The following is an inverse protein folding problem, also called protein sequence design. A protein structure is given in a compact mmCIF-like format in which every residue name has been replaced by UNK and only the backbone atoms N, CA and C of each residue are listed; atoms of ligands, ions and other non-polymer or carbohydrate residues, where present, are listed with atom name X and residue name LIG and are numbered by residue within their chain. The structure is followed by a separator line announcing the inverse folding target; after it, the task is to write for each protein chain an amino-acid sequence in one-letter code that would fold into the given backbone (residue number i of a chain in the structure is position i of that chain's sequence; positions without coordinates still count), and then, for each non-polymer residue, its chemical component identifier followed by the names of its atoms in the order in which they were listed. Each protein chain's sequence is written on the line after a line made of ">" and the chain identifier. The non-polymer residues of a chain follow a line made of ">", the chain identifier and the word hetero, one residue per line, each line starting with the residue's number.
data_IF_761427433877
#
_entry.id   IF_761427433877
#
_cell.length_a   1.000
_cell.length_b   1.000
_cell.length_c   1.000
_cell.angle_alpha   90.00
_cell.angle_beta   90.00
_cell.angle_gamma   90.00
#
_symmetry.space_group_name_H-M   'P 1'
#
loop_
_entity.id
_entity.type
_entity.pdbx_description
1 polymer ?
#
# COMPACT_ATOMS: atom_id res chain seq x y z
N UNK A 1 -6.08 7.34 -18.13
CA UNK A 1 -4.68 6.06 -18.19
C UNK A 1 -3.51 6.41 -19.35
N UNK A 2 -2.30 6.78 -18.63
CA UNK A 2 -0.88 7.03 -19.57
C UNK A 2 -0.68 5.42 -20.37
N UNK A 3 0.02 5.60 -21.72
CA UNK A 3 0.88 4.70 -22.16
C UNK A 3 2.29 5.04 -21.85
N UNK A 4 2.84 4.10 -21.33
CA UNK A 4 4.29 4.35 -20.67
C UNK A 4 5.12 3.52 -21.59
N UNK A 5 6.59 3.84 -22.21
CA UNK A 5 7.66 2.72 -22.81
C UNK A 5 9.08 2.73 -21.57
N UNK A 6 8.90 1.58 -21.49
CA UNK A 6 10.14 1.01 -20.50
C UNK A 6 11.23 1.48 -20.64
N UNK A 7 11.69 2.51 -19.98
CA UNK A 7 13.16 3.33 -20.25
C UNK A 7 14.12 2.38 -20.58
N UNK A 8 14.40 1.11 -19.98
CA UNK A 8 15.56 -0.05 -20.10
C UNK A 8 15.19 -1.07 -21.33
N UNK A 9 13.72 -1.29 -21.45
CA UNK A 9 13.66 -2.37 -23.07
C UNK A 9 12.77 -1.70 -23.90
N UNK A 10 12.26 -0.51 -23.72
CA UNK A 10 10.93 -0.17 -24.95
C UNK A 10 9.56 -0.85 -24.84
N UNK A 11 9.58 -1.41 -24.02
CA UNK A 11 8.20 -2.46 -24.11
C UNK A 11 7.24 -1.35 -23.66
N UNK A 12 5.71 -1.34 -24.39
CA UNK A 12 4.48 -0.42 -24.09
C UNK A 12 4.12 -0.70 -22.60
N UNK A 13 3.81 -0.43 -21.62
CA UNK A 13 3.28 -0.47 -20.31
C UNK A 13 1.94 0.64 -20.31
N UNK A 14 0.90 -0.09 -20.73
CA UNK A 14 -0.26 0.58 -21.21
C UNK A 14 -1.14 0.41 -19.53
N UNK A 15 -2.38 1.17 -19.40
CA UNK A 15 -3.22 1.33 -18.08
C UNK A 15 -2.61 2.12 -16.63
N UNK A 16 -0.95 2.94 -17.17
CA UNK A 16 -0.66 3.44 -15.58
C UNK A 16 -1.39 4.83 -15.20
N UNK A 17 -1.85 4.52 -14.45
CA UNK A 17 -2.78 5.79 -13.49
C UNK A 17 -1.89 6.46 -13.21
N UNK A 18 -2.29 8.11 -12.80
CA UNK A 18 -1.63 9.24 -12.14
C UNK A 18 -1.31 9.10 -11.04
N UNK A 19 -1.80 7.96 -10.14
CA UNK A 19 -1.22 7.77 -8.88
C UNK A 19 -0.25 6.64 -8.90
N UNK A 20 0.24 6.11 -9.64
CA UNK A 20 1.27 5.25 -9.73
C UNK A 20 2.60 6.07 -9.78
N UNK A 21 3.55 5.90 -8.94
CA UNK A 21 4.85 5.96 -8.77
C UNK A 21 5.88 4.94 -9.42
N UNK A 22 5.96 3.56 -9.13
CA UNK A 22 6.68 2.85 -8.86
C UNK A 22 5.89 1.59 -10.32
N UNK A 23 6.86 0.75 -10.76
CA UNK A 23 6.20 -0.35 -11.81
C UNK A 23 7.24 -1.59 -12.09
N UNK A 24 7.38 -2.50 -11.87
CA UNK A 24 7.55 -3.56 -12.41
C UNK A 24 7.77 -3.93 -13.58
N UNK A 25 8.35 -3.73 -14.73
CA UNK A 25 8.03 -4.16 -15.88
C UNK A 25 7.52 -5.62 -16.55
N UNK A 26 6.52 -5.57 -17.28
CA UNK A 26 5.98 -6.78 -17.42
C UNK A 26 6.85 -7.63 -18.22
N UNK A 27 7.99 -6.75 -19.27
CA UNK A 27 8.55 -7.75 -20.27
C UNK A 27 9.87 -7.57 -19.97
N UNK A 28 10.67 -7.04 -19.03
CA UNK A 28 12.55 -7.22 -18.64
C UNK A 28 12.36 -7.17 -17.44
N UNK A 29 11.21 -7.01 -16.09
CA UNK A 29 11.25 -7.20 -14.92
C UNK A 29 11.90 -5.93 -14.37
N UNK A 30 12.76 -5.10 -15.13
CA UNK A 30 13.37 -3.90 -14.31
C UNK A 30 12.39 -2.90 -13.52
N UNK A 31 12.34 -2.70 -12.10
CA UNK A 31 12.00 -1.90 -11.28
C UNK A 31 12.11 0.00 -11.96
N UNK A 32 10.86 0.26 -12.19
CA UNK A 32 11.06 1.82 -12.77
C UNK A 32 10.13 2.27 -11.73
N UNK A 33 10.93 3.78 -11.47
CA UNK A 33 9.94 4.64 -9.99
C UNK A 33 10.08 5.91 -11.34
N UNK A 34 9.20 6.82 -11.05
CA UNK A 34 8.49 7.93 -11.48
C UNK A 34 9.02 9.39 -10.52
N UNK A 35 10.48 10.10 -11.49
CA UNK A 35 11.28 10.99 -10.40
C UNK A 35 11.39 11.95 -11.85
N UNK A 36 11.04 13.24 -10.97
CA UNK A 36 10.81 14.39 -11.82
C UNK A 36 9.80 14.84 -13.19
N UNK A 37 8.93 13.88 -12.77
CA UNK A 37 7.94 13.55 -13.87
C UNK A 37 8.79 12.96 -15.44
N UNK A 38 9.61 11.95 -14.67
CA UNK A 38 10.32 10.94 -15.75
C UNK A 38 10.42 9.34 -15.20
N UNK A 39 10.22 8.64 -16.03
CA UNK A 39 10.33 7.34 -15.82
C UNK A 39 11.68 6.85 -15.39
N UNK A 40 12.32 6.02 -14.64
CA UNK A 40 13.74 6.09 -14.61
C UNK A 40 13.65 4.07 -14.30
N UNK A 41 14.56 4.01 -14.72
CA UNK A 41 15.03 2.05 -14.84
C UNK A 41 15.84 2.01 -13.38
N UNK A 42 15.43 2.00 -12.41
CA UNK A 42 16.45 1.83 -10.97
C UNK A 42 16.58 0.57 -11.11
N UNK A 43 18.55 0.27 -10.71
CA UNK A 43 19.20 -0.73 -10.78
C UNK A 43 19.13 -1.88 -9.38
N UNK A 44 17.78 -1.50 -8.65
CA UNK A 44 17.62 -2.36 -7.61
C UNK A 44 17.05 -3.79 -7.98
N UNK A 45 17.39 -4.55 -7.60
CA UNK A 45 16.99 -5.99 -7.54
C UNK A 45 15.69 -6.22 -7.47
N UNK A 46 14.99 -6.83 -8.11
CA UNK A 46 13.62 -7.26 -8.02
C UNK A 46 14.10 -7.99 -7.22
N UNK A 47 12.69 -8.00 -5.91
CA UNK A 47 12.95 -8.93 -4.51
C UNK A 47 11.68 -9.95 -4.63
N UNK A 48 12.12 -10.88 -5.89
CA UNK A 48 10.67 -11.56 -6.23
C UNK A 48 9.85 -11.85 -4.92
N UNK A 49 8.35 -11.91 -4.81
CA UNK A 49 7.54 -12.43 -3.62
C UNK A 49 7.34 -13.29 -3.97
N UNK A 50 8.37 -14.35 -3.22
CA UNK A 50 8.07 -16.13 -3.21
C UNK A 50 7.06 -16.91 -2.11
N UNK A 51 6.15 -15.64 -1.83
CA UNK A 51 5.46 -16.07 -0.51
C UNK A 51 3.62 -16.85 -1.58
N UNK A 52 3.08 -17.90 -1.48
CA UNK A 52 1.95 -17.81 -1.75
C UNK A 52 1.08 -16.78 -0.90
N UNK A 53 0.13 -16.21 -1.89
CA UNK A 53 -1.04 -15.40 -1.50
C UNK A 53 -2.54 -15.89 -2.58
N UNK A 54 -3.20 -15.91 -1.55
CA UNK A 54 -4.66 -16.04 -2.32
C UNK A 54 -5.20 -14.81 -3.54
N UNK A 55 -4.80 -13.30 -3.18
CA UNK A 55 -4.87 -12.71 -4.83
C UNK A 55 -3.76 -12.45 -4.78
N UNK A 56 -3.38 -12.03 -6.71
CA UNK A 56 -2.71 -11.94 -7.46
C UNK A 56 -2.92 -10.77 -8.27
N UNK A 57 -1.69 -9.95 -8.30
CA UNK A 57 -1.64 -9.32 -9.37
C UNK A 57 -1.82 -9.14 -10.19
N UNK A 58 -2.72 -8.52 -10.82
CA UNK A 58 -3.71 -8.55 -12.41
C UNK A 58 -4.81 -9.17 -12.19
N UNK A 59 -5.40 -10.05 -10.93
CA UNK A 59 -6.67 -10.48 -11.08
C UNK A 59 -7.68 -9.27 -10.90
N UNK A 60 -8.60 -9.95 -11.33
CA UNK A 60 -10.07 -8.86 -11.73
C UNK A 60 -11.10 -9.44 -10.99
N UNK A 61 -12.26 -8.96 -10.28
CA UNK A 61 -13.39 -9.23 -9.86
C UNK A 61 -14.60 -8.42 -10.03
N UNK A 62 -15.09 -8.61 -10.05
CA UNK A 62 -16.77 -8.11 -9.53
C UNK A 62 -17.34 -8.21 -7.97
N UNK A 63 -17.74 -7.35 -7.65
CA UNK A 63 -18.53 -6.64 -6.42
C UNK A 63 -20.46 -7.25 -6.52
N UNK A 64 -20.96 -7.56 -5.76
CA UNK A 64 -22.53 -7.24 -6.02
C UNK A 64 -23.13 -6.04 -6.29
N UNK A 65 -22.68 -5.24 -6.11
CA UNK A 65 -23.23 -4.19 -6.91
C UNK A 65 -22.85 -3.79 -8.12
N UNK A 66 -21.92 -4.43 -8.60
CA UNK A 66 -21.70 -4.13 -9.69
C UNK A 66 -20.38 -3.49 -9.92
N UNK A 67 -19.52 -3.12 -9.02
CA UNK A 67 -18.54 -2.65 -9.16
C UNK A 67 -17.15 -3.62 -9.53
N UNK A 68 -16.11 -2.83 -10.20
CA UNK A 68 -15.13 -4.31 -10.70
C UNK A 68 -13.99 -3.43 -10.05
N UNK A 69 -13.21 -4.28 -9.75
CA UNK A 69 -12.07 -4.23 -9.44
C UNK A 69 -10.79 -4.89 -9.85
N UNK A 70 -9.37 -4.31 -9.95
CA UNK A 70 -8.36 -4.74 -10.52
C UNK A 70 -7.25 -4.77 -9.20
N UNK A 71 -6.06 -5.89 -9.01
CA UNK A 71 -5.08 -5.95 -8.03
C UNK A 71 -4.46 -5.08 -9.17
N UNK A 72 -3.42 -4.23 -8.80
CA UNK A 72 -2.38 -3.53 -9.81
C UNK A 72 -1.30 -4.00 -8.47
N UNK A 73 -0.97 -3.92 -7.69
CA UNK A 73 0.45 -4.45 -7.03
C UNK A 73 0.22 -4.97 -5.54
N UNK A 74 1.33 -5.12 -5.28
CA UNK A 74 1.27 -5.74 -4.08
C UNK A 74 3.22 -5.12 -3.14
N UNK A 75 2.58 -4.95 -1.82
CA UNK A 75 3.80 -4.96 -0.84
C UNK A 75 3.48 -6.59 -0.21
N UNK A 76 5.02 -6.79 0.11
CA UNK A 76 4.95 -7.41 1.53
C UNK A 76 5.55 -6.99 3.00
N UNK A 77 5.58 -6.83 3.58
CA UNK A 77 5.97 -6.25 4.94
C UNK A 77 6.55 -7.49 5.97
N UNK A 78 7.38 -7.30 6.30
CA UNK A 78 8.09 -8.14 7.81
C UNK A 78 8.37 -7.54 8.92
N UNK A 79 7.29 -8.03 10.19
CA UNK A 79 8.15 -7.67 11.47
C UNK A 79 8.33 -8.41 12.43
N UNK A 80 9.34 -8.28 13.26
CA UNK A 80 9.74 -9.38 14.26
C UNK A 80 9.51 -10.88 13.51
N UNK A 81 8.54 -11.66 14.19
CA UNK A 81 9.04 -13.19 13.10
C UNK A 81 7.02 -13.18 11.96
N UNK A 82 6.47 -11.93 12.18
CA UNK A 82 5.58 -11.99 11.25
C UNK A 82 5.59 -10.99 9.93
N UNK A 83 4.74 -11.01 9.18
CA UNK A 83 4.36 -10.65 7.93
C UNK A 83 3.61 -10.59 7.43
N UNK A 84 2.69 -9.60 6.47
CA UNK A 84 1.47 -9.36 6.26
C UNK A 84 1.63 -8.65 4.40
N UNK A 85 0.25 -8.65 3.35
CA UNK A 85 0.62 -7.97 2.62
C UNK A 85 -0.41 -6.79 2.07
N UNK A 86 0.01 -5.96 1.61
CA UNK A 86 -0.76 -4.91 1.30
C UNK A 86 -1.11 -4.81 -0.75
N UNK A 87 -2.30 -4.86 -1.06
CA UNK A 87 -2.92 -4.82 -2.17
C UNK A 87 -3.09 -3.60 -2.69
N UNK A 88 -2.61 -2.96 -3.98
CA UNK A 88 -3.17 -2.10 -4.52
C UNK A 88 -4.31 -2.30 -5.14
N UNK A 89 -5.49 -1.29 -5.11
CA UNK A 89 -6.33 -1.80 -5.50
C UNK A 89 -7.10 -0.35 -6.73
N UNK A 90 -7.36 -0.93 -7.52
CA UNK A 90 -8.20 0.13 -8.59
C UNK A 90 -9.58 -0.33 -9.15
N UNK A 91 -10.35 0.57 -8.95
CA UNK A 91 -12.55 0.03 -9.47
C UNK A 91 -12.28 1.15 -10.77
N UNK A 92 -13.45 0.13 -11.33
CA UNK A 92 -14.04 0.43 -12.40
C UNK A 92 -14.57 2.32 -12.44
N UNK A 93 -15.16 2.47 -10.97
CA UNK A 93 -15.39 4.00 -10.49
C UNK A 93 -14.49 5.02 -10.39
N UNK A 94 -12.82 4.62 -11.09
CA UNK A 94 -12.14 5.41 -10.28
C UNK A 94 -11.28 5.87 -8.77
N UNK A 95 -11.67 4.91 -8.27
CA UNK A 95 -11.41 4.51 -6.35
C UNK A 95 -10.11 3.77 -6.93
N UNK A 96 -9.27 4.22 -5.71
CA UNK A 96 -8.13 3.31 -5.66
C UNK A 96 -7.96 3.51 -4.28
N UNK A 97 -7.39 2.26 -3.46
CA UNK A 97 -7.08 1.87 -1.97
C UNK A 97 -6.29 0.65 -1.86
N UNK A 98 -5.91 0.97 -0.50
CA UNK A 98 -4.76 -0.65 -0.63
C UNK A 98 -5.67 -1.25 0.53
N UNK A 99 -5.44 -2.32 0.26
CA UNK A 99 -6.49 -3.71 0.92
C UNK A 99 -5.26 -4.38 1.83
N UNK A 100 -5.12 -4.40 2.94
CA UNK A 100 -4.37 -4.96 3.78
C UNK A 100 -5.05 -6.71 3.87
N UNK A 101 -3.89 -7.35 4.38
CA UNK A 101 -4.21 -8.83 4.50
C UNK A 101 -3.56 -9.26 5.93
N UNK A 102 -4.52 -9.59 7.12
CA UNK A 102 -4.39 -9.58 8.37
C UNK A 102 -5.00 -10.92 8.84
N UNK A 103 -4.13 -12.04 8.89
CA UNK A 103 -4.80 -13.38 9.29
C UNK A 103 -6.21 -14.19 8.85
N UNK A 104 -6.14 -13.47 7.18
CA UNK A 104 -7.14 -13.78 6.64
C UNK A 104 -8.32 -12.98 6.68
N UNK A 105 -8.21 -12.03 7.32
CA UNK A 105 -9.15 -10.68 7.52
C UNK A 105 -8.89 -9.48 6.61
N UNK A 106 -9.81 -8.94 5.84
CA UNK A 106 -9.02 -7.76 4.74
C UNK A 106 -9.64 -6.64 5.14
N UNK A 107 -8.80 -5.40 5.16
CA UNK A 107 -9.09 -4.16 5.78
C UNK A 107 -8.74 -2.97 4.43
N UNK A 108 -9.70 -2.09 4.17
CA UNK A 108 -9.37 -1.49 3.33
C UNK A 108 -8.89 -0.17 4.22
N UNK A 109 -7.88 0.70 3.40
CA UNK A 109 -7.42 1.69 3.79
C UNK A 109 -7.38 2.56 2.80
N UNK A 110 -7.95 3.80 2.58
CA UNK A 110 -7.63 4.90 1.83
C UNK A 110 -6.20 5.55 1.83
N UNK A 111 -6.26 5.96 0.64
CA UNK A 111 -4.97 6.55 0.45
C UNK A 111 -5.04 7.96 1.79
N UNK A 112 -4.28 7.89 2.78
CA UNK A 112 -4.19 8.19 4.09
C UNK A 112 -3.66 9.86 3.85
N UNK A 113 -4.26 11.01 4.89
CA UNK A 113 -4.06 12.12 4.84
C UNK A 113 -2.52 12.44 5.48
N UNK A 114 -1.63 13.35 4.86
CA UNK A 114 -0.30 13.95 5.69
C UNK A 114 -0.87 14.49 6.58
N UNK A 115 -0.26 14.48 7.52
CA UNK A 115 -0.51 15.00 9.06
C UNK A 115 1.00 15.52 9.30
N UNK A 116 1.25 16.63 9.80
CA UNK A 116 2.38 17.21 11.15
C UNK A 116 2.44 16.36 12.13
N UNK A 117 3.65 15.52 12.52
CA UNK A 117 4.00 14.71 13.91
C UNK A 117 5.00 15.70 14.88
N UNK A 118 4.64 16.65 15.37
CA UNK A 118 6.15 17.37 15.96
C UNK A 118 6.89 16.77 16.42
N UNK A 119 7.62 16.10 17.05
CA UNK A 119 8.89 15.43 17.54
C UNK A 119 8.40 14.29 17.15
N UNK A 120 8.11 13.80 16.07
CA UNK A 120 7.57 12.63 15.64
C UNK A 120 7.57 11.09 16.73
N UNK A 121 8.00 10.28 16.48
CA UNK A 121 7.62 8.61 17.26
C UNK A 121 8.04 8.93 18.31
N UNK A 122 9.19 9.94 19.04
CA UNK A 122 9.85 10.04 20.21
C UNK A 122 8.55 9.87 21.30
N UNK A 123 7.64 10.85 21.04
CA UNK A 123 6.73 11.34 22.30
C UNK A 123 5.24 9.75 22.17
N UNK A 124 5.38 8.96 21.45
CA UNK A 124 4.32 8.12 20.94
C UNK A 124 4.37 6.66 21.99
N UNK A 125 3.33 6.64 22.76
CA UNK A 125 3.43 5.07 23.65
C UNK A 125 2.36 3.93 23.48
N UNK A 126 2.78 3.30 23.28
CA UNK A 126 1.48 2.15 23.43
C UNK A 126 0.47 2.16 25.09
N UNK A 127 -0.74 2.03 24.88
CA UNK A 127 -1.48 2.33 26.02
C UNK A 127 -1.33 3.89 26.60
N UNK A 128 -0.54 5.02 25.81
CA UNK A 128 -1.27 6.33 25.28
C UNK A 128 -1.75 7.12 25.18
N UNK A 129 -2.07 8.44 25.14
CA UNK A 129 -2.87 9.09 23.95
C UNK A 129 -2.33 9.68 23.02
N UNK A 130 -2.69 10.03 21.59
CA UNK A 130 -2.12 11.00 20.60
C UNK A 130 -3.09 12.04 20.51
N UNK A 131 -3.04 13.04 20.71
CA UNK A 131 -4.02 13.82 20.56
C UNK A 131 -3.38 14.54 18.73
N UNK A 132 -4.30 14.24 17.81
CA UNK A 132 -4.20 14.93 16.04
C UNK A 132 -4.18 15.95 15.99
N UNK A 133 -3.54 17.17 15.48
CA UNK A 133 -3.79 18.50 15.25
C UNK A 133 -4.91 18.62 14.26
N UNK A 134 -6.35 19.07 14.16
CA UNK A 134 -7.74 18.70 13.94
C UNK A 134 -8.32 17.58 13.56
N UNK A 135 -7.82 16.75 14.54
CA UNK A 135 -7.95 15.31 13.95
C UNK A 135 -8.38 14.38 15.52
N UNK A 136 -8.61 13.27 15.59
CA UNK A 136 -9.07 12.00 16.36
C UNK A 136 -7.81 12.90 17.32
N UNK A 137 -8.55 12.17 18.89
CA UNK A 137 -7.40 11.95 19.82
C UNK A 137 -7.61 9.71 20.02
N UNK A 138 -6.14 9.96 19.78
CA UNK A 138 -6.17 7.81 19.33
C UNK A 138 -5.45 7.40 20.94
N UNK A 139 -6.29 6.50 21.43
CA UNK A 139 -5.69 5.85 22.34
C UNK A 139 -4.83 4.80 21.68
N UNK A 140 -3.49 4.84 21.67
CA UNK A 140 -2.43 3.63 21.07
C UNK A 140 -2.73 2.26 21.53
N UNK A 141 -2.69 1.71 20.82
CA UNK A 141 -3.11 0.13 20.47
C UNK A 141 -1.78 -0.54 20.80
N UNK A 142 -0.81 -0.36 19.59
CA UNK A 142 0.38 -0.75 18.68
C UNK A 142 1.05 -0.16 18.04
N UNK A 143 1.90 -0.21 18.73
CA UNK A 143 3.63 0.23 17.51
C UNK A 143 4.72 -0.03 17.20
N UNK A 144 5.08 -0.28 16.15
CA UNK A 144 6.09 -1.66 15.44
C UNK A 144 6.40 -0.75 14.44
N UNK A 145 7.59 -1.37 13.65
CA UNK A 145 8.39 -1.13 12.43
C UNK A 145 8.30 -2.60 11.52
N UNK A 146 8.20 -2.25 10.25
CA UNK A 146 8.52 -3.40 9.40
C UNK A 146 9.03 -2.96 8.50
N UNK A 147 9.41 -3.79 7.90
CA UNK A 147 10.14 -3.98 6.13
C UNK A 147 10.05 -4.34 5.36
N UNK A 148 10.15 -3.50 4.06
CA UNK A 148 9.08 -3.84 2.97
C UNK A 148 10.06 -4.64 2.32
N UNK A 149 9.98 -6.36 2.26
CA UNK A 149 10.79 -7.07 1.90
C UNK A 149 10.47 -7.65 0.44
N UNK A 150 9.48 -7.22 -0.09
CA UNK A 150 8.80 -7.13 -1.34
C UNK A 150 7.78 -6.58 -2.20
N UNK A 151 7.83 -6.83 -2.99
CA UNK A 151 6.45 -5.78 -4.06
C UNK A 151 6.66 -6.25 -5.24
N UNK A 152 5.60 -5.89 -6.16
CA UNK A 152 4.83 -6.76 -7.29
C UNK A 152 4.06 -5.44 -7.95
N UNK A 153 4.25 -5.37 -9.34
CA UNK A 153 3.19 -4.84 -10.17
C UNK A 153 3.45 -3.22 -10.33
N UNK A 154 2.06 -2.61 -10.03
CA UNK A 154 2.27 -1.15 -10.15
C UNK A 154 1.71 -0.56 -8.90
N UNK A 155 2.06 0.35 -8.20
CA UNK A 155 1.89 1.33 -6.94
C UNK A 155 2.21 2.67 -6.69
N UNK A 156 1.39 3.10 -6.31
CA UNK A 156 1.55 4.26 -5.63
C UNK A 156 2.59 5.37 -4.99
N UNK A 157 3.71 4.17 -4.63
CA UNK A 157 4.14 4.74 -3.42
C UNK A 157 6.30 5.03 -4.42
N UNK A 158 6.37 5.61 -4.52
CA UNK A 158 8.25 5.38 -3.83
C UNK A 158 8.97 4.77 -3.27
N UNK A 159 9.64 3.91 -3.51
CA UNK A 159 10.11 2.63 -2.79
C UNK A 159 11.43 2.86 -3.13
N UNK A 160 12.44 2.81 -2.27
CA UNK A 160 13.61 2.42 -2.44
C UNK A 160 13.87 1.30 -2.08
N UNK A 161 15.64 0.63 -2.06
CA UNK A 161 15.89 -0.53 -2.03
C UNK A 161 15.80 -0.96 -0.80
N UNK A 162 16.15 -0.30 1.01
CA UNK A 162 15.50 -0.92 1.97
C UNK A 162 14.40 0.22 2.81
N UNK A 163 13.28 0.21 2.69
CA UNK A 163 12.75 1.15 3.36
C UNK A 163 12.00 0.24 4.32
N UNK A 164 11.91 1.17 5.45
CA UNK A 164 11.43 0.54 6.66
C UNK A 164 10.58 1.36 7.30
N UNK A 165 9.42 0.69 7.44
CA UNK A 165 8.33 1.97 7.59
C UNK A 165 7.87 1.51 9.40
N UNK A 166 8.07 2.84 10.05
CA UNK A 166 6.98 2.93 11.14
C UNK A 166 5.49 3.12 11.75
N UNK A 167 4.77 1.73 12.09
CA UNK A 167 3.57 2.35 12.17
C UNK A 167 3.12 2.31 13.94
N UNK A 168 2.10 3.17 14.14
CA UNK A 168 1.25 3.39 14.79
C UNK A 168 -0.49 3.62 14.97
N UNK A 169 -0.83 2.15 15.75
CA UNK A 169 -2.55 2.23 15.36
C UNK A 169 -3.19 2.72 17.11
N UNK A 170 -4.11 3.25 16.96
CA UNK A 170 -4.89 3.74 17.81
C UNK A 170 -6.37 3.34 17.28
N UNK A 171 -6.99 4.12 18.27
CA UNK A 171 -8.63 3.59 18.47
C UNK A 171 -9.17 5.36 19.15
N UNK A 172 -9.88 5.68 18.34
CA UNK A 172 -10.73 6.32 18.70
C UNK A 172 -12.70 6.32 18.64
N UNK A 173 -13.37 6.11 19.80
CA UNK A 173 -14.89 5.62 19.68
C UNK A 173 -14.94 4.41 19.01
N UNK A 174 -14.47 3.78 18.58
CA UNK A 174 -14.89 2.45 18.48
C UNK A 174 -13.79 2.35 16.75
N UNK A 175 -13.45 3.16 16.08
CA UNK A 175 -12.75 3.27 14.57
C UNK A 175 -11.83 3.09 14.95
N UNK A 176 -10.73 2.15 14.44
CA UNK A 176 -9.73 1.74 13.93
C UNK A 176 -8.67 2.86 13.00
N UNK A 177 -7.02 3.70 13.54
CA UNK A 177 -6.87 4.64 12.50
C UNK A 177 -5.27 3.88 13.07
N UNK A 178 -4.69 3.86 11.37
CA UNK A 178 -3.21 3.67 10.94
C UNK A 178 -2.58 4.56 11.06
N UNK A 179 -1.28 4.94 11.46
CA UNK A 179 -0.44 6.13 10.79
C UNK A 179 0.95 5.57 10.43
N UNK A 180 1.46 5.64 9.37
CA UNK A 180 2.65 5.30 8.62
C UNK A 180 3.11 6.94 9.02
N UNK A 181 4.73 6.36 10.36
CA UNK A 181 5.43 7.78 10.38
C UNK A 181 6.85 7.95 9.63
N UNK A 182 6.78 9.40 9.06
CA UNK A 182 7.76 9.44 7.92
C UNK A 182 8.84 10.63 9.02
N UNK A 183 9.67 10.70 9.97
CA UNK A 183 9.83 11.81 10.42
C UNK A 183 9.07 12.61 11.56
N UNK A 184 8.89 13.65 10.72
CA UNK A 184 7.77 15.09 11.90
C UNK A 184 6.26 14.78 11.07
N UNK A 185 6.27 14.02 9.67
CA UNK A 185 5.15 13.68 9.26
C UNK A 185 4.76 12.45 9.50
N UNK A 186 3.44 12.30 9.42
CA UNK A 186 2.76 10.67 9.35
C UNK A 186 1.50 10.67 8.55
N UNK A 187 0.98 9.99 7.54
CA UNK A 187 0.11 9.76 6.55
C UNK A 187 -0.82 8.71 7.59
N UNK A 188 -2.17 9.16 7.63
CA UNK A 188 -3.34 9.03 8.94
C UNK A 188 -4.42 8.06 7.85
N UNK A 189 -4.66 6.84 7.79
CA UNK A 189 -6.00 6.08 7.51
C UNK A 189 -6.65 6.00 8.61
N UNK A 190 -7.86 5.29 8.19
CA UNK A 190 -8.52 4.86 8.64
C UNK A 190 -8.90 3.41 8.22
N UNK A 191 -9.19 2.15 8.80
CA UNK A 191 -8.99 0.81 8.37
C UNK A 191 -10.79 0.55 8.60
N UNK A 192 -11.63 0.12 6.89
CA UNK A 192 -12.64 -0.26 7.24
C UNK A 192 -12.12 -2.17 6.66
N UNK A 193 -13.11 -3.11 7.41
CA UNK A 193 -13.64 -3.74 7.06
C UNK A 193 -13.92 -4.92 5.76
N UNK A 194 -13.21 -4.84 4.67
CA UNK A 194 -13.63 -4.76 3.63
C UNK A 194 -13.87 -6.82 3.01
N UNK A 195 -15.31 -7.30 2.50
CA UNK A 195 -15.58 -8.50 2.39
C UNK A 195 -15.03 -8.75 0.78
N UNK A 196 -14.36 -9.27 1.10
CA UNK A 196 -12.92 -10.23 0.04
C UNK A 196 -14.13 -11.49 -0.47
N UNK A 197 -14.72 -11.90 -0.06
CA UNK A 197 -15.36 -13.09 -0.16
C UNK A 197 -16.43 -12.99 -0.89
N UNK A 198 -17.25 -11.73 -0.99
CA UNK A 198 -18.01 -11.29 -1.64
C UNK A 198 -17.72 -11.10 -3.05
N UNK A 199 -16.61 -10.57 -3.16
CA UNK A 199 -16.19 -10.46 -5.01
C UNK A 199 -15.52 -11.71 -5.65
N UNK A 200 -16.47 -12.07 -6.45
CA UNK A 200 -16.67 -12.78 -7.96
C UNK A 200 -15.08 -12.40 -8.43
N UNK A 201 -13.70 -13.45 -8.27
CA UNK A 201 -12.95 -13.33 -8.83
C UNK A 201 -12.67 -14.27 -10.21
N UNK A 202 -11.97 -13.44 -11.17
CA UNK A 202 -11.53 -14.46 -12.44
C UNK A 202 -10.58 -14.78 -11.91
N UNK A 203 -10.61 -16.28 -12.73
CA UNK A 203 -9.36 -16.92 -12.81
C UNK A 203 -8.38 -15.94 -13.99
N UNK A 204 -6.94 -15.99 -13.29
CA UNK A 204 -5.97 -15.49 -13.93
C UNK A 204 -5.39 -16.60 -15.16
#
# INVERSE_FOLDING_TARGET
>A
MANLNCPNCGGAIEGVSPLIRSIDCPYCSSWLRLSNQLWEANEGQKTPLDAPAFLLVGMQGSAPDGTHYTIRGRLRFQYGMGSWDEWWMESNGGESFWLEEDDGTYYRHSLGEEISLPGGISGISVGGTLALNNGPTLFITEKYQADIVGREGMLPVELEAETTVTYVDGVESGEEYSLEIEGEYASITQSEEFDIRSIKWEQV
#
